data_IF_660557364941
#
_entry.id   IF_660557364941
#
_cell.length_a   1.000
_cell.length_b   1.000
_cell.length_c   1.000
_cell.angle_alpha   90.00
_cell.angle_beta   90.00
_cell.angle_gamma   90.00
#
_symmetry.space_group_name_H-M   'P 1'
#
loop_
_entity.id
_entity.type
_entity.pdbx_description
1 polymer ?
#
# COMPACT_ATOMS: atom_id res chain seq x y z
N UNK A 1 -23.06 -32.41 -14.08
CA UNK A 1 -21.82 -32.76 -12.67
C UNK A 1 -20.49 -32.29 -13.82
N UNK A 2 -19.45 -31.20 -12.89
CA UNK A 2 -18.09 -30.79 -13.44
C UNK A 2 -18.46 -29.60 -13.82
N UNK A 3 -18.06 -28.37 -13.19
CA UNK A 3 -17.11 -28.19 -12.36
C UNK A 3 -15.76 -27.23 -12.91
N UNK A 4 -15.36 -26.12 -12.68
CA UNK A 4 -14.59 -25.78 -13.06
C UNK A 4 -14.90 -23.82 -12.81
N UNK A 5 -15.78 -23.55 -11.59
CA UNK A 5 -15.80 -22.48 -10.89
C UNK A 5 -13.80 -21.50 -11.12
N UNK A 6 -14.08 -21.46 -12.20
CA UNK A 6 -12.59 -20.37 -12.77
C UNK A 6 -12.67 -19.28 -10.99
N UNK A 7 -12.13 -19.26 -10.33
CA UNK A 7 -11.82 -18.41 -9.81
C UNK A 7 -11.12 -16.99 -10.58
N UNK A 8 -11.67 -16.59 -11.15
CA UNK A 8 -11.97 -15.28 -11.05
C UNK A 8 -11.46 -13.97 -10.31
N UNK A 9 -10.95 -13.89 -9.22
CA UNK A 9 -9.78 -13.29 -8.75
C UNK A 9 -8.78 -13.42 -9.35
N UNK A 10 -9.29 -12.34 -10.05
CA UNK A 10 -8.02 -11.39 -10.94
C UNK A 10 -7.65 -10.13 -9.61
N UNK A 11 -6.58 -11.02 -8.96
CA UNK A 11 -5.63 -10.08 -7.95
C UNK A 11 -4.84 -9.23 -8.95
N UNK A 12 -5.25 -8.83 -9.97
CA UNK A 12 -4.64 -7.62 -10.57
C UNK A 12 -3.75 -7.51 -9.30
N UNK A 13 -2.47 -7.87 -9.39
CA UNK A 13 -1.02 -7.16 -9.12
C UNK A 13 -1.36 -5.79 -9.07
N UNK A 14 -1.73 -4.60 -8.03
CA UNK A 14 -1.26 -3.18 -8.16
C UNK A 14 -0.23 -3.14 -8.96
N UNK A 15 -0.35 -2.12 -9.87
CA UNK A 15 0.87 -1.73 -10.85
C UNK A 15 1.90 -1.51 -9.52
N UNK A 16 3.03 -1.99 -9.98
CA UNK A 16 4.47 -2.04 -8.30
C UNK A 16 5.12 -0.96 -8.13
N UNK A 17 4.09 0.64 -8.29
CA UNK A 17 4.92 1.82 -7.39
C UNK A 17 5.34 1.62 -6.07
N UNK A 18 5.69 0.09 -5.68
CA UNK A 18 5.94 0.39 -4.27
C UNK A 18 6.70 -0.79 -4.20
N UNK A 19 8.35 -1.09 -3.97
CA UNK A 19 8.78 -2.18 -4.03
C UNK A 19 8.76 -3.01 -2.68
N UNK A 20 9.11 -4.29 -2.38
CA UNK A 20 8.53 -4.80 -1.13
C UNK A 20 9.18 -4.16 0.25
N UNK A 21 10.35 -3.50 0.09
CA UNK A 21 11.28 -2.59 0.91
C UNK A 21 9.86 -1.74 1.64
N UNK A 22 9.56 -0.61 0.44
CA UNK A 22 8.36 0.20 0.72
C UNK A 22 7.21 -0.51 1.70
N UNK A 23 6.73 -1.67 0.78
CA UNK A 23 5.83 -2.29 1.68
C UNK A 23 5.91 -2.20 3.06
N UNK A 24 7.04 -3.22 3.17
CA UNK A 24 7.42 -3.17 4.97
C UNK A 24 7.64 -1.93 5.56
N UNK A 25 8.12 -0.60 5.10
CA UNK A 25 7.93 0.32 5.71
C UNK A 25 7.02 1.14 5.91
N UNK A 26 6.12 0.91 4.94
CA UNK A 26 4.58 1.87 4.85
C UNK A 26 3.84 1.61 5.96
N UNK A 27 3.85 -0.02 6.47
CA UNK A 27 3.23 -0.78 7.23
C UNK A 27 4.06 -0.94 8.30
N UNK A 28 4.91 -0.85 9.15
CA UNK A 28 5.67 -0.56 9.72
C UNK A 28 4.98 1.27 10.19
N UNK A 29 4.99 2.01 9.68
CA UNK A 29 4.75 3.65 9.86
C UNK A 29 3.38 3.49 10.00
N UNK A 30 2.53 3.04 9.70
CA UNK A 30 1.22 2.72 9.97
C UNK A 30 0.88 1.77 11.30
N UNK A 31 1.87 0.72 11.87
CA UNK A 31 1.49 0.23 12.94
C UNK A 31 2.10 0.72 13.95
N UNK A 32 3.26 1.70 13.79
CA UNK A 32 3.50 2.49 14.41
C UNK A 32 2.63 4.47 14.66
N UNK A 33 2.23 4.49 14.00
CA UNK A 33 1.39 5.79 14.31
C UNK A 33 0.05 5.47 13.20
N UNK A 34 -1.18 4.98 14.26
CA UNK A 34 -2.27 4.50 13.34
C UNK A 34 -2.90 5.63 13.24
N UNK A 35 -2.65 7.41 13.31
CA UNK A 35 -3.16 8.27 12.82
C UNK A 35 -2.17 8.74 11.77
N UNK A 36 -1.27 8.05 11.32
CA UNK A 36 -0.52 8.54 9.83
C UNK A 36 -1.43 8.79 8.67
N UNK A 37 -0.88 10.31 8.09
CA UNK A 37 -1.38 10.95 6.17
C UNK A 37 -0.79 9.97 5.74
N UNK A 38 -1.22 9.81 5.13
CA UNK A 38 -0.73 9.03 3.55
C UNK A 38 0.39 9.59 3.29
N UNK A 39 -0.22 10.99 2.91
CA UNK A 39 1.29 12.00 2.30
C UNK A 39 2.31 12.21 3.26
N UNK A 40 2.45 12.14 4.03
CA UNK A 40 3.44 12.15 5.34
C UNK A 40 4.51 10.86 5.18
N UNK A 41 3.10 9.42 4.82
CA UNK A 41 4.33 8.36 4.08
C UNK A 41 5.18 8.44 3.12
N UNK A 42 4.33 8.44 2.14
CA UNK A 42 5.07 8.98 0.39
C UNK A 42 5.94 9.95 0.54
N UNK A 43 6.24 11.27 1.21
CA UNK A 43 7.31 12.00 1.56
C UNK A 43 8.14 11.11 2.08
N UNK A 44 8.53 10.27 3.48
CA UNK A 44 9.36 9.65 3.97
C UNK A 44 9.81 8.43 2.99
N UNK A 45 8.75 7.85 2.31
CA UNK A 45 9.14 6.73 1.29
C UNK A 45 10.70 7.04 0.11
N UNK A 46 9.84 8.44 0.01
CA UNK A 46 10.60 9.72 -1.39
C UNK A 46 12.03 9.44 -0.62
N UNK A 47 12.38 10.07 0.33
CA UNK A 47 13.35 10.27 0.98
C UNK A 47 14.46 9.45 1.27
N UNK A 48 13.75 8.11 1.27
CA UNK A 48 14.41 7.02 1.79
C UNK A 48 15.06 6.06 0.66
N UNK A 49 13.94 5.75 -0.20
CA UNK A 49 14.28 5.14 -1.74
C UNK A 49 14.18 6.12 -2.49
N UNK A 50 14.39 7.58 -2.77
CA UNK A 50 14.39 8.28 -3.97
C UNK A 50 13.14 7.60 -5.34
N UNK A 51 12.25 6.97 -4.65
CA UNK A 51 11.05 6.82 -5.49
C UNK A 51 9.99 7.29 -5.19
N UNK A 52 9.10 7.96 -6.20
CA UNK A 52 8.16 8.79 -5.66
C UNK A 52 6.66 8.07 -5.91
N UNK A 53 6.09 7.52 -4.60
CA UNK A 53 5.16 6.82 -4.66
C UNK A 53 4.23 7.80 -3.89
N UNK A 54 2.83 7.91 -5.16
CA UNK A 54 2.04 8.46 -4.56
C UNK A 54 0.97 8.49 -3.40
N UNK A 55 0.29 9.51 -2.60
CA UNK A 55 -0.54 9.21 -1.54
C UNK A 55 -1.55 7.97 -1.75
N UNK A 56 -2.03 8.11 -2.79
CA UNK A 56 -3.31 7.31 -3.72
C UNK A 56 -2.59 5.88 -3.03
N UNK A 57 -1.02 5.06 -4.22
CA UNK A 57 -0.57 4.27 -3.38
C UNK A 57 -0.76 3.84 -2.69
N UNK A 58 0.16 4.70 -1.86
CA UNK A 58 0.46 4.69 0.01
C UNK A 58 -1.56 4.36 0.29
N UNK A 59 -2.34 4.70 0.07
CA UNK A 59 -3.48 4.75 1.03
C UNK A 59 -4.07 3.11 0.37
N UNK A 60 -4.17 2.59 -0.49
CA UNK A 60 -4.51 1.77 -1.49
C UNK A 60 -3.71 0.71 -1.01
N UNK A 61 -2.67 0.42 -0.69
CA UNK A 61 -1.61 -0.66 -0.11
C UNK A 61 -1.90 -0.46 1.37
N UNK A 62 -2.28 0.50 2.49
CA UNK A 62 -2.41 -0.01 4.23
C UNK A 62 -4.30 -0.29 3.63
N UNK A 63 -4.82 0.22 3.03
CA UNK A 63 -5.95 -0.38 2.96
C UNK A 63 -6.16 -2.08 2.22
N UNK A 64 -5.26 -1.96 1.24
CA UNK A 64 -5.21 -3.48 1.11
C UNK A 64 -4.56 -4.52 2.14
N UNK A 65 -3.94 -3.79 3.42
CA UNK A 65 -3.63 -4.57 4.28
C UNK A 65 -4.79 -4.66 5.31
N UNK A 66 -5.69 -3.97 5.29
CA UNK A 66 -6.47 -3.44 6.48
C UNK A 66 -6.17 -2.14 7.36
N UNK A 67 -5.17 -1.46 7.26
CA UNK A 67 -5.05 -0.64 7.69
C UNK A 67 -5.68 1.02 7.05
N UNK A 68 -5.93 2.13 7.93
CA UNK A 68 -6.40 2.90 7.12
C UNK A 68 -5.34 4.17 7.84
N UNK A 69 -4.87 5.27 6.67
CA UNK A 69 -4.48 6.15 6.55
C UNK A 69 -5.27 7.14 6.37
N UNK A 70 -5.54 8.35 7.36
CA UNK A 70 -6.13 9.64 7.17
C UNK A 70 -5.64 10.66 5.96
N UNK A 71 -7.19 10.65 5.10
CA UNK A 71 -6.47 11.77 3.93
C UNK A 71 -6.48 13.10 4.91
N UNK A 72 -5.42 14.19 4.32
CA UNK A 72 -5.46 15.40 4.94
C UNK A 72 -5.19 15.91 3.45
#
# INVERSE_FOLDING_TARGET
MQGSTTDRRGRSHPPQCTTSREDRQIVRMAVTNRSVISRTIAQHNESVTHHSASARTIRCRLQQRGFFARCA
#
